data_IF_450616070843
#
_entry.id   IF_450616070843
#
_cell.length_a   1.000
_cell.length_b   1.000
_cell.length_c   1.000
_cell.angle_alpha   90.00
_cell.angle_beta   90.00
_cell.angle_gamma   90.00
#
_symmetry.space_group_name_H-M   'P 1'
#
loop_
_entity.id
_entity.type
_entity.pdbx_description
1 polymer ?
#
# COMPACT_ATOMS: atom_id res chain seq x y z
N UNK A 1 -8.00 -5.03 -14.76
CA UNK A 1 -7.62 -4.15 -14.09
C UNK A 1 -8.80 -4.44 -12.58
N UNK A 2 -8.42 -4.97 -11.49
CA UNK A 2 -8.99 -4.67 -10.17
C UNK A 2 -9.15 -3.65 -9.51
N UNK A 3 -10.22 -3.19 -9.42
CA UNK A 3 -11.18 -2.55 -8.60
C UNK A 3 -11.16 -2.22 -7.36
N UNK A 4 -9.70 -2.27 -6.42
CA UNK A 4 -9.93 -2.74 -4.79
C UNK A 4 -10.81 -1.83 -3.92
N UNK A 5 -11.03 -0.51 -4.57
CA UNK A 5 -12.04 0.71 -3.40
C UNK A 5 -13.53 0.51 -4.33
N UNK A 6 -13.70 -0.05 -4.99
CA UNK A 6 -14.77 0.25 -6.22
C UNK A 6 -14.58 0.80 -7.65
N UNK A 7 -15.55 1.06 -7.66
CA UNK A 7 -15.66 1.29 -9.48
C UNK A 7 -16.53 2.98 -9.15
N UNK A 8 -15.82 3.92 -9.50
CA UNK A 8 -16.34 5.24 -9.75
C UNK A 8 -17.84 5.30 -10.58
N UNK A 9 -18.08 4.80 -11.67
CA UNK A 9 -19.05 4.13 -11.97
C UNK A 9 -20.36 4.16 -11.38
N UNK A 10 -19.97 3.37 -10.50
CA UNK A 10 -20.75 2.64 -9.13
C UNK A 10 -20.55 3.49 -8.21
N UNK A 11 -21.12 4.50 -7.48
CA UNK A 11 -20.79 4.75 -6.37
C UNK A 11 -21.24 4.40 -4.90
N UNK A 12 -22.06 3.39 -5.17
CA UNK A 12 -22.39 2.34 -3.60
C UNK A 12 -21.22 1.01 -3.64
N UNK A 13 -20.63 1.07 -4.74
CA UNK A 13 -19.13 0.14 -4.74
C UNK A 13 -17.98 0.55 -3.78
N UNK A 14 -18.16 1.86 -3.77
CA UNK A 14 -16.55 2.39 -3.24
C UNK A 14 -16.83 2.11 -1.63
N UNK A 15 -15.38 1.69 -1.73
CA UNK A 15 -14.99 1.38 -0.28
C UNK A 15 -14.48 2.85 0.44
N UNK A 16 -14.99 3.24 1.57
CA UNK A 16 -14.39 4.21 1.52
C UNK A 16 -14.26 3.61 3.39
N UNK A 17 -12.89 4.46 4.27
CA UNK A 17 -13.13 3.47 5.41
C UNK A 17 -11.14 3.67 6.21
N UNK A 18 -11.39 2.93 7.42
CA UNK A 18 -9.89 2.62 7.85
C UNK A 18 -9.58 1.44 7.59
N UNK A 19 -8.33 1.36 7.18
CA UNK A 19 -7.82 0.41 6.37
C UNK A 19 -6.09 0.00 7.59
N UNK A 20 -5.80 0.01 8.87
CA UNK A 20 -5.01 0.11 9.64
C UNK A 20 -5.26 -0.79 10.61
N UNK A 21 -5.02 -2.29 10.50
CA UNK A 21 -4.91 -2.76 11.52
C UNK A 21 -4.05 -3.77 12.21
N UNK A 22 -2.94 -2.47 11.44
CA UNK A 22 -1.30 -2.96 12.95
C UNK A 22 -1.57 -1.67 13.72
N UNK A 23 -2.49 -1.02 13.97
CA UNK A 23 -2.24 0.22 14.82
C UNK A 23 -3.16 -0.31 15.98
N UNK A 24 -2.44 -0.14 17.03
CA UNK A 24 -2.62 -0.70 18.47
C UNK A 24 -4.15 -0.39 19.16
N UNK A 25 -5.04 1.05 18.22
CA UNK A 25 -6.17 1.43 17.86
C UNK A 25 -6.96 0.03 17.50
N UNK A 26 -6.78 0.00 16.51
CA UNK A 26 -7.25 -1.35 16.07
C UNK A 26 -7.86 -2.44 17.05
N UNK A 27 -6.58 -2.73 17.47
CA UNK A 27 -7.12 -3.95 18.73
C UNK A 27 -7.68 -3.32 19.66
N UNK A 28 -8.13 -2.08 20.18
CA UNK A 28 -8.47 -1.60 21.06
C UNK A 28 -10.27 -1.56 21.12
N UNK A 29 -10.50 -0.91 19.49
CA UNK A 29 -11.82 -1.05 19.07
C UNK A 29 -12.57 -2.57 19.00
N UNK A 30 -11.44 -3.39 18.58
CA UNK A 30 -12.07 -4.79 18.58
C UNK A 30 -12.66 -5.41 20.17
N UNK A 31 -11.63 -4.93 21.15
CA UNK A 31 -12.37 -5.03 22.44
C UNK A 31 -13.63 -4.81 23.14
N UNK A 32 -13.90 -3.48 22.19
CA UNK A 32 -15.43 -2.85 22.02
C UNK A 32 -16.57 -3.72 21.75
N UNK A 33 -17.73 -4.09 22.24
CA UNK A 33 -18.76 -4.94 21.78
C UNK A 33 -19.86 -3.97 21.14
N UNK A 34 -19.12 -3.27 20.55
CA UNK A 34 -20.11 -2.40 19.84
C UNK A 34 -19.98 -2.49 18.01
N UNK A 35 -20.63 -2.91 17.76
CA UNK A 35 -20.09 -3.38 15.81
C UNK A 35 -20.07 -2.33 15.19
N UNK A 36 -20.96 -1.19 15.60
CA UNK A 36 -20.45 0.09 15.27
C UNK A 36 -19.38 0.89 14.69
N UNK A 37 -18.67 0.88 15.55
CA UNK A 37 -16.93 1.01 15.28
C UNK A 37 -16.42 0.48 14.03
N UNK A 38 -17.23 -0.71 13.83
CA UNK A 38 -16.56 -1.66 13.01
C UNK A 38 -16.51 -1.52 11.80
N UNK A 39 -17.83 -0.71 11.44
CA UNK A 39 -18.66 -0.82 9.98
C UNK A 39 -17.72 -0.23 9.43
N UNK A 40 -16.78 0.64 9.35
CA UNK A 40 -15.95 1.77 8.10
C UNK A 40 -14.62 1.02 7.86
N UNK A 41 -14.20 -0.40 8.31
CA UNK A 41 -12.82 -1.02 8.52
C UNK A 41 -13.09 -1.82 6.93
N UNK A 42 -11.90 -1.47 6.41
CA UNK A 42 -12.02 -1.80 4.85
C UNK A 42 -12.15 -3.28 4.96
N UNK A 43 -11.47 -3.97 5.62
CA UNK A 43 -10.88 -5.04 5.85
C UNK A 43 -12.50 -5.80 5.71
N UNK A 44 -13.37 -5.28 6.30
CA UNK A 44 -15.03 -5.95 6.81
C UNK A 44 -15.54 -5.35 5.19
N UNK A 45 -15.22 -4.00 4.73
CA UNK A 45 -15.75 -3.73 4.08
C UNK A 45 -15.40 -4.41 2.30
N UNK A 46 -14.33 -5.07 2.38
CA UNK A 46 -13.54 -5.86 1.27
C UNK A 46 -14.44 -7.22 1.05
N UNK A 47 -15.18 -7.73 2.21
CA UNK A 47 -16.07 -8.59 1.98
C UNK A 47 -17.63 -8.31 1.39
N UNK A 48 -17.56 -6.96 0.79
CA UNK A 48 -19.00 -6.58 0.36
C UNK A 48 -18.58 -6.97 -0.97
N UNK A 49 -17.39 -7.14 -1.67
CA UNK A 49 -17.22 -7.07 -3.08
C UNK A 49 -16.21 -8.68 -3.66
N UNK A 50 -16.27 -9.47 -4.39
CA UNK A 50 -14.93 -10.63 -4.35
C UNK A 50 -13.50 -9.70 -5.14
N UNK A 51 -14.02 -8.40 -5.27
CA UNK A 51 -12.34 -7.80 -5.70
C UNK A 51 -11.31 -7.86 -5.06
N UNK A 52 -11.27 -7.64 -3.42
CA UNK A 52 -9.97 -8.27 -2.70
C UNK A 52 -9.53 -9.51 -2.62
N UNK A 53 -10.72 -10.63 -3.19
CA UNK A 53 -10.15 -11.80 -3.56
C UNK A 53 -9.61 -12.01 -4.71
N UNK A 54 -10.27 -11.33 -6.10
CA UNK A 54 -9.18 -11.77 -7.11
C UNK A 54 -7.78 -10.78 -6.98
N UNK A 55 -7.70 -9.88 -6.03
CA UNK A 55 -6.17 -9.77 -5.72
C UNK A 55 -5.24 -10.85 -5.10
N UNK A 56 -6.15 -11.14 -4.08
CA UNK A 56 -5.23 -12.66 -3.90
C UNK A 56 -4.93 -13.45 -4.38
N UNK A 57 -6.48 -13.80 -5.23
CA UNK A 57 -5.38 -14.79 -6.52
C UNK A 57 -4.89 -14.61 -7.28
N UNK A 58 -4.66 -13.21 -8.24
CA UNK A 58 -3.97 -12.50 -9.14
C UNK A 58 -1.86 -12.49 -8.18
N UNK A 59 -2.05 -12.16 -7.11
CA UNK A 59 -1.13 -12.24 -6.40
C UNK A 59 -0.57 -13.31 -5.76
N UNK A 60 -0.86 -14.45 -5.46
CA UNK A 60 -0.82 -16.05 -5.64
C UNK A 60 -0.15 -16.60 -6.91
N UNK A 61 -0.66 -16.08 -7.99
CA UNK A 61 -0.53 -16.69 -9.40
C UNK A 61 0.91 -16.37 -10.16
N UNK A 62 1.58 -15.66 -9.67
CA UNK A 62 3.10 -15.70 -9.58
C UNK A 62 3.87 -14.50 -8.88
N UNK A 63 5.25 -14.86 -9.50
CA UNK A 63 6.23 -14.02 -8.74
C UNK A 63 6.12 -12.20 -9.34
N UNK A 64 5.76 -11.27 -8.69
CA UNK A 64 5.85 -10.21 -8.77
C UNK A 64 6.66 -9.10 -8.30
N UNK A 65 6.73 -7.85 -8.88
CA UNK A 65 7.54 -7.01 -8.85
C UNK A 65 6.66 -5.42 -8.45
N UNK A 66 6.67 -5.11 -6.90
CA UNK A 66 6.00 -3.34 -6.82
C UNK A 66 6.86 -1.94 -7.22
N UNK A 67 6.06 -1.63 -8.00
CA UNK A 67 6.84 -0.21 -8.39
C UNK A 67 6.08 0.73 -7.37
N UNK A 68 6.54 1.55 -6.87
CA UNK A 68 6.16 2.56 -5.82
C UNK A 68 6.65 4.29 -6.63
N UNK A 69 5.77 4.79 -7.25
CA UNK A 69 5.43 6.04 -7.50
C UNK A 69 4.89 7.20 -6.69
N UNK A 70 5.27 7.58 -5.89
CA UNK A 70 4.42 8.53 -4.93
C UNK A 70 5.19 8.36 -3.51
N UNK A 71 4.69 9.50 -2.98
CA UNK A 71 5.47 9.57 -1.41
C UNK A 71 4.02 9.58 -0.67
N UNK A 72 2.78 9.08 -0.88
CA UNK A 72 1.80 9.10 0.69
C UNK A 72 1.73 7.53 0.67
N UNK A 73 2.62 6.47 0.92
CA UNK A 73 2.55 5.15 0.96
C UNK A 73 2.20 5.07 2.48
N UNK A 74 1.98 6.10 3.27
CA UNK A 74 2.38 5.67 5.32
C UNK A 74 1.28 6.04 5.32
N UNK A 75 0.19 6.56 4.89
CA UNK A 75 -1.08 7.17 5.23
C UNK A 75 -2.41 6.07 4.50
N UNK A 76 -1.59 5.17 3.94
CA UNK A 76 -2.03 4.75 2.54
C UNK A 76 -3.36 3.12 3.27
N UNK A 77 -3.98 2.60 2.48
CA UNK A 77 -4.19 1.04 3.13
C UNK A 77 -3.28 0.36 3.52
N UNK A 78 -3.10 0.25 4.88
CA UNK A 78 -1.96 -0.30 5.60
C UNK A 78 -1.98 -1.69 5.48
N UNK A 79 -2.89 -2.65 6.33
CA UNK A 79 -3.56 -3.50 5.55
C UNK A 79 -2.98 -3.91 4.13
N UNK A 80 -3.69 -3.60 3.13
CA UNK A 80 -3.86 -3.59 1.73
C UNK A 80 -2.19 -3.58 1.19
N UNK A 81 -1.23 -2.57 2.17
CA UNK A 81 0.04 -2.81 1.48
C UNK A 81 0.96 -3.79 2.11
N UNK A 82 0.25 -4.06 3.54
CA UNK A 82 1.40 -5.38 4.07
C UNK A 82 1.24 -6.57 3.59
N UNK A 83 0.04 -7.10 2.89
CA UNK A 83 -0.71 -7.89 2.54
C UNK A 83 0.52 -8.28 0.66
N UNK A 84 0.38 -7.43 0.26
CA UNK A 84 1.32 -6.72 -0.50
C UNK A 84 2.17 -7.21 -1.08
N UNK A 85 3.27 -5.98 0.10
CA UNK A 85 4.19 -6.36 0.59
C UNK A 85 4.99 -7.48 1.19
N UNK A 86 4.51 -8.02 1.89
CA UNK A 86 5.09 -9.30 2.56
C UNK A 86 4.37 -10.61 2.12
N UNK A 87 3.68 -10.91 1.09
CA UNK A 87 3.34 -11.82 0.35
C UNK A 87 4.56 -12.71 0.23
N UNK A 88 4.10 -13.97 -0.06
CA UNK A 88 5.58 -15.00 -0.19
C UNK A 88 6.35 -14.88 -1.89
N UNK A 89 5.25 -14.51 -3.05
CA UNK A 89 5.15 -13.66 -4.70
C UNK A 89 5.83 -12.36 -4.42
N UNK A 90 6.13 -11.66 -3.72
CA UNK A 90 6.22 -10.40 -3.64
C UNK A 90 8.08 -10.23 -3.65
N UNK A 91 8.67 -10.25 -4.98
CA UNK A 91 10.31 -10.72 -4.98
C UNK A 91 10.83 -8.87 -5.11
N UNK A 92 10.48 -8.15 -4.86
CA UNK A 92 10.88 -6.33 -4.33
C UNK A 92 9.73 -5.77 -4.71
N UNK A 93 10.47 -4.30 -4.16
CA UNK A 93 9.71 -3.46 -4.13
C UNK A 93 10.72 -2.44 -4.21
N UNK A 94 10.35 -1.56 -5.74
CA UNK A 94 11.45 -0.47 -6.52
C UNK A 94 10.58 0.95 -5.96
N UNK A 95 10.57 1.52 -5.22
CA UNK A 95 10.65 2.86 -5.17
C UNK A 95 11.53 3.91 -6.63
N UNK A 96 10.43 4.70 -6.76
CA UNK A 96 10.97 5.53 -8.09
C UNK A 96 10.29 7.26 -6.83
N UNK A 97 11.86 7.97 -7.37
CA UNK A 97 12.04 9.43 -5.99
C UNK A 97 12.03 10.42 -7.17
N UNK A 98 11.79 11.04 -6.50
CA UNK A 98 11.58 12.84 -7.15
C UNK A 98 12.94 13.34 -6.80
N UNK A 99 13.26 13.61 -8.03
CA UNK A 99 14.87 14.14 -7.40
C UNK A 99 14.51 15.61 -8.09
N UNK A 100 14.98 16.97 -6.92
CA UNK A 100 14.60 18.50 -6.86
C UNK A 100 15.87 18.63 -7.52
N UNK A 101 15.92 20.29 -7.77
CA UNK A 101 16.73 21.19 -8.78
C UNK A 101 18.11 20.89 -7.92
N UNK A 102 17.56 21.26 -6.67
CA UNK A 102 19.03 21.71 -5.64
C UNK A 102 19.53 19.95 -5.61
N UNK A 103 19.57 19.35 -5.98
CA UNK A 103 20.13 17.78 -5.92
C UNK A 103 19.75 16.88 -5.00
N UNK A 104 18.95 17.08 -4.07
CA UNK A 104 18.26 16.72 -3.15
C UNK A 104 17.19 15.23 -3.49
N UNK A 105 16.91 14.46 -2.95
CA UNK A 105 15.71 13.56 -3.37
C UNK A 105 14.85 13.28 -2.22
N UNK A 106 13.47 12.71 -2.55
CA UNK A 106 12.84 12.18 -1.39
C UNK A 106 12.95 10.84 -0.95
N UNK A 107 13.65 9.84 -1.89
CA UNK A 107 14.08 8.68 -1.64
C UNK A 107 13.59 8.21 0.11
N UNK A 108 14.39 9.02 0.59
CA UNK A 108 14.71 8.46 1.94
C UNK A 108 12.93 8.29 2.75
N UNK A 109 11.88 9.33 2.75
CA UNK A 109 10.92 9.45 2.79
C UNK A 109 9.89 8.72 2.01
N UNK A 110 10.25 8.19 1.03
CA UNK A 110 9.59 6.46 0.52
C UNK A 110 9.67 5.58 1.07
N UNK A 111 10.91 5.40 1.33
CA UNK A 111 11.43 4.32 2.27
C UNK A 111 11.08 4.34 3.42
N UNK A 112 11.02 5.22 4.36
CA UNK A 112 10.38 5.07 5.86
C UNK A 112 9.17 4.79 5.85
N UNK A 113 8.26 5.95 4.67
CA UNK A 113 6.61 5.51 4.60
C UNK A 113 5.94 3.72 3.79
N UNK A 114 7.36 3.11 3.04
CA UNK A 114 7.06 1.69 2.76
C UNK A 114 7.76 0.50 4.24
N UNK A 115 8.49 1.28 4.75
CA UNK A 115 8.63 0.29 6.04
C UNK A 115 7.82 0.49 7.33
N UNK A 116 6.85 1.37 7.59
CA UNK A 116 5.85 1.24 8.38
C UNK A 116 4.43 0.48 7.84
N UNK A 117 4.86 -0.47 6.51
CA UNK A 117 3.67 -1.42 6.17
C UNK A 117 4.24 -2.56 6.42
N UNK A 118 5.33 -2.86 7.26
CA UNK A 118 6.24 -3.82 7.13
C UNK A 118 5.63 -4.73 8.60
N UNK A 119 5.66 -5.67 9.03
CA UNK A 119 6.03 -6.61 9.89
C UNK A 119 7.42 -7.28 10.69
N UNK A 120 7.76 -7.63 9.52
CA UNK A 120 8.87 -8.42 9.32
C UNK A 120 9.29 -7.18 8.66
N UNK A 121 10.83 -6.65 9.44
CA UNK A 121 11.84 -5.85 9.20
C UNK A 121 13.23 -6.86 8.27
N UNK A 122 13.10 -7.66 8.58
CA UNK A 122 14.17 -9.00 7.52
C UNK A 122 13.35 -9.03 6.32
N UNK A 123 12.82 -9.25 6.04
CA UNK A 123 11.66 -9.07 4.55
C UNK A 123 11.81 -7.79 3.96
N UNK A 124 11.25 -6.48 4.55
CA UNK A 124 11.93 -5.10 4.37
C UNK A 124 13.26 -5.28 3.90
N UNK A 125 14.12 -5.41 4.24
CA UNK A 125 15.07 -5.26 3.98
C UNK A 125 15.50 -6.23 2.63
N UNK A 126 15.22 -6.99 2.21
CA UNK A 126 15.23 -7.80 1.53
C UNK A 126 14.58 -7.45 -0.03
N UNK A 127 13.34 -7.16 0.64
CA UNK A 127 12.25 -6.96 -0.74
C UNK A 127 12.95 -5.13 -0.85
N UNK A 128 13.20 -4.08 -0.51
CA UNK A 128 12.70 -2.96 -0.68
C UNK A 128 14.12 -2.89 -1.64
N UNK A 129 14.43 -2.74 -2.44
CA UNK A 129 15.54 -1.96 -3.39
C UNK A 129 16.26 -0.99 -2.94
N UNK A 130 17.50 -1.16 -2.93
CA UNK A 130 18.69 -0.33 -2.65
C UNK A 130 18.40 1.17 -3.75
N UNK A 131 18.44 2.29 -3.08
CA UNK A 131 18.28 3.47 -4.16
C UNK A 131 19.67 3.44 -5.15
N UNK A 132 20.51 2.77 -5.14
CA UNK A 132 21.78 2.31 -6.33
C UNK A 132 21.26 2.10 -7.58
N UNK A 133 20.00 0.89 -7.34
CA UNK A 133 19.47 0.78 -8.35
C UNK A 133 18.10 1.21 -8.73
N UNK A 134 17.38 2.33 -8.32
CA UNK A 134 16.58 3.08 -8.22
C UNK A 134 16.83 4.36 -8.95
N UNK A 135 15.40 4.44 -9.65
CA UNK A 135 15.83 5.84 -10.59
C UNK A 135 14.70 7.14 -10.30
N UNK A 136 15.07 8.05 -10.90
CA UNK A 136 13.57 9.50 -10.84
C UNK A 136 12.74 9.14 -10.88
N UNK A 137 11.68 9.67 -10.91
CA UNK A 137 10.47 9.29 -11.67
C UNK A 137 10.54 10.64 -12.65
N UNK A 138 10.18 9.99 -13.61
CA UNK A 138 10.22 11.58 -14.75
C UNK A 138 9.30 12.57 -14.44
N UNK A 139 9.47 14.13 -14.26
CA UNK A 139 8.80 15.09 -14.24
C UNK A 139 8.76 15.58 -15.37
N UNK A 140 7.06 16.07 -15.64
CA UNK A 140 7.31 16.89 -16.78
C UNK A 140 7.89 18.14 -16.74
N UNK A 141 8.60 18.61 -17.14
CA UNK A 141 8.95 19.75 -17.13
C UNK A 141 8.01 20.99 -17.50
N UNK A 142 7.20 21.92 -16.31
CA UNK A 142 6.62 23.05 -16.60
C UNK A 142 6.61 23.58 -17.89
N UNK A 143 6.14 24.00 -18.65
CA UNK A 143 5.96 24.39 -20.22
C UNK A 143 7.07 25.91 -20.19
N UNK A 144 7.99 25.76 -20.43
CA UNK A 144 8.90 27.67 -20.92
C UNK A 144 8.18 28.01 -21.79
#
# INVERSE_FOLDING_TARGET
>A
MIFIHGDFTKPRTLIFGYGDELDDTYNSLLKIEENEYLRFIKSIKYLETDNYRKLLEFIESDCYQIYIMGHSCGNSDRTLLNTLFEHKNCVSIKPYYYQKADGSDNYMEIVQNICRNFTDMKLMRDRVVNKTFCEPLPQIKPNE
#
